data_IF_071048424716
#
_entry.id   IF_071048424716
#
_cell.length_a   1.000
_cell.length_b   1.000
_cell.length_c   1.000
_cell.angle_alpha   90.00
_cell.angle_beta   90.00
_cell.angle_gamma   90.00
#
_symmetry.space_group_name_H-M   'P 1'
#
loop_
_entity.id
_entity.type
_entity.pdbx_description
1 polymer ?
#
# COMPACT_ATOMS: atom_id res chain seq x y z
N UNK A 1 27.86 42.97 -25.99
CA UNK A 1 27.50 42.07 -27.81
C UNK A 1 25.73 42.43 -27.45
N UNK A 2 25.43 43.13 -28.60
CA UNK A 2 24.07 43.56 -28.80
C UNK A 2 23.30 41.98 -29.21
N UNK A 3 22.37 41.57 -28.79
CA UNK A 3 21.27 40.61 -29.34
C UNK A 3 20.77 41.69 -30.43
N UNK A 4 21.37 40.93 -31.66
CA UNK A 4 20.46 41.07 -33.07
C UNK A 4 19.53 40.28 -32.75
N UNK A 5 18.21 41.13 -33.27
CA UNK A 5 17.04 41.03 -34.09
C UNK A 5 16.41 38.87 -33.59
N UNK A 6 16.09 39.05 -32.59
CA UNK A 6 15.32 37.94 -32.29
C UNK A 6 13.66 38.11 -33.16
N UNK A 7 13.29 36.97 -34.27
CA UNK A 7 12.17 37.42 -34.94
C UNK A 7 11.08 37.18 -33.56
N UNK A 8 9.96 37.86 -33.78
CA UNK A 8 8.88 37.50 -32.72
C UNK A 8 8.10 36.26 -32.82
N UNK A 9 8.12 35.27 -33.88
CA UNK A 9 8.78 33.89 -33.98
C UNK A 9 9.10 33.07 -32.62
N UNK A 10 10.37 34.00 -33.10
CA UNK A 10 11.77 33.02 -31.85
C UNK A 10 11.42 33.44 -30.64
N UNK A 11 10.90 34.21 -30.20
CA UNK A 11 10.38 34.66 -28.66
C UNK A 11 9.45 33.77 -28.60
N UNK A 12 8.19 33.53 -29.32
CA UNK A 12 7.17 32.92 -29.27
C UNK A 12 7.89 31.57 -28.99
N UNK A 13 8.76 30.93 -29.73
CA UNK A 13 9.34 29.70 -29.27
C UNK A 13 9.90 29.16 -28.10
N UNK A 14 10.43 30.52 -27.59
CA UNK A 14 11.86 30.20 -26.55
C UNK A 14 10.96 30.39 -24.99
N UNK A 15 9.63 30.95 -24.83
CA UNK A 15 8.72 31.41 -24.53
C UNK A 15 7.90 29.83 -24.14
N UNK A 16 8.15 28.95 -25.67
CA UNK A 16 6.57 27.84 -25.09
C UNK A 16 7.87 27.26 -24.79
N UNK A 17 9.29 27.29 -24.90
CA UNK A 17 10.13 26.07 -24.32
C UNK A 17 10.28 26.16 -23.16
N UNK A 18 10.01 27.63 -22.74
CA UNK A 18 10.26 27.34 -21.41
C UNK A 18 9.29 27.02 -20.16
N UNK A 19 8.27 27.39 -20.70
CA UNK A 19 6.77 26.94 -20.47
C UNK A 19 6.42 25.13 -20.04
N UNK A 20 6.99 24.57 -21.25
CA UNK A 20 7.13 23.43 -21.22
C UNK A 20 7.75 22.67 -20.61
N UNK A 21 9.56 23.71 -20.28
CA UNK A 21 10.48 22.88 -19.41
C UNK A 21 10.10 23.22 -18.16
N UNK A 22 9.33 24.31 -17.34
CA UNK A 22 8.79 24.56 -16.24
C UNK A 22 7.74 23.63 -15.95
N UNK A 23 6.66 22.80 -16.57
CA UNK A 23 5.74 22.47 -16.51
C UNK A 23 6.00 20.96 -16.36
N UNK A 24 7.26 20.32 -16.74
CA UNK A 24 8.51 19.62 -16.71
C UNK A 24 8.96 19.17 -15.45
N UNK A 25 9.68 20.25 -15.25
CA UNK A 25 10.06 20.72 -13.90
C UNK A 25 9.57 20.24 -12.50
N UNK A 26 7.98 20.86 -12.44
CA UNK A 26 7.08 20.99 -11.87
C UNK A 26 6.65 19.80 -11.55
N UNK A 27 6.18 18.63 -12.54
CA UNK A 27 5.48 17.59 -12.83
C UNK A 27 6.41 16.17 -12.09
N UNK A 28 7.53 17.03 -12.55
CA UNK A 28 8.23 15.16 -12.65
C UNK A 28 8.75 15.09 -10.91
N UNK A 29 8.51 15.94 -9.79
CA UNK A 29 8.94 16.31 -8.90
C UNK A 29 7.91 14.97 -8.04
N UNK A 30 6.46 15.63 -8.27
CA UNK A 30 5.39 15.14 -7.64
C UNK A 30 5.52 13.70 -8.35
N UNK A 31 5.36 13.22 -9.54
CA UNK A 31 5.25 11.82 -10.44
C UNK A 31 6.56 10.72 -9.72
N UNK A 32 7.71 11.53 -9.34
CA UNK A 32 8.75 10.97 -8.34
C UNK A 32 8.36 10.41 -6.71
N UNK A 33 8.10 10.91 -6.43
CA UNK A 33 7.35 11.00 -5.06
C UNK A 33 5.99 10.05 -5.34
N UNK A 34 5.20 10.17 -6.08
CA UNK A 34 4.16 9.37 -6.05
C UNK A 34 4.70 7.70 -6.21
N UNK A 35 5.54 7.80 -7.31
CA UNK A 35 6.08 6.36 -7.63
C UNK A 35 6.50 5.61 -6.30
N UNK A 36 7.58 6.71 -5.62
CA UNK A 36 8.06 5.90 -4.27
C UNK A 36 7.27 5.33 -3.31
N UNK A 37 6.22 6.45 -3.26
CA UNK A 37 4.76 6.08 -2.51
C UNK A 37 4.38 4.95 -2.72
N UNK A 38 3.83 4.69 -4.16
CA UNK A 38 3.40 3.18 -4.70
C UNK A 38 4.31 2.36 -4.53
N UNK A 39 5.81 2.29 -4.42
CA UNK A 39 6.34 1.50 -4.31
C UNK A 39 6.95 0.82 -3.00
N UNK A 40 6.68 1.74 -2.07
CA UNK A 40 6.94 1.43 -0.09
C UNK A 40 5.33 0.81 0.04
N UNK A 41 4.33 1.51 -0.51
CA UNK A 41 2.76 0.81 -0.07
C UNK A 41 2.67 -0.73 -0.74
N UNK A 42 3.07 -1.02 -1.84
CA UNK A 42 3.64 -2.32 -2.85
C UNK A 42 4.39 -3.33 -1.62
N UNK A 43 5.55 -3.12 -1.27
CA UNK A 43 6.24 -3.80 -0.95
C UNK A 43 5.72 -3.70 0.52
N UNK A 44 5.22 -3.08 1.33
CA UNK A 44 4.63 -2.86 2.31
C UNK A 44 3.56 -4.11 2.48
N UNK A 45 2.42 -3.91 1.55
CA UNK A 45 1.35 -4.71 1.54
C UNK A 45 1.88 -6.24 1.56
N UNK A 46 3.00 -6.65 0.57
CA UNK A 46 3.69 -7.55 -0.01
C UNK A 46 3.70 -8.52 1.32
N UNK A 47 4.71 -7.88 2.30
CA UNK A 47 5.43 -8.00 3.62
C UNK A 47 4.08 -8.15 4.67
N UNK A 48 3.38 -7.61 4.68
CA UNK A 48 2.29 -7.67 5.89
C UNK A 48 1.38 -8.81 5.07
N UNK A 49 1.13 -9.06 3.91
CA UNK A 49 0.49 -10.31 3.35
C UNK A 49 1.18 -11.46 3.67
N UNK A 50 2.45 -11.63 3.67
CA UNK A 50 3.08 -13.07 3.65
C UNK A 50 3.47 -13.03 5.20
N UNK A 51 3.67 -11.88 6.00
CA UNK A 51 3.41 -12.36 7.59
C UNK A 51 2.33 -12.51 8.02
N UNK A 52 1.15 -12.24 7.35
CA UNK A 52 -0.31 -12.48 7.58
C UNK A 52 -0.41 -14.46 7.39
N UNK A 53 0.45 -14.46 5.83
CA UNK A 53 0.13 -16.25 5.82
C UNK A 53 0.79 -17.35 7.17
N UNK A 54 1.95 -16.25 7.33
CA UNK A 54 3.33 -17.24 8.29
C UNK A 54 2.53 -17.23 9.42
N UNK A 55 2.05 -16.51 10.06
CA UNK A 55 0.64 -16.51 11.30
C UNK A 55 -0.10 -17.33 11.33
N UNK A 56 -1.07 -17.16 10.12
CA UNK A 56 -1.92 -18.33 10.13
C UNK A 56 -1.69 -19.75 10.01
N UNK A 57 -0.34 -19.98 9.19
CA UNK A 57 0.05 -21.34 8.79
C UNK A 57 0.73 -21.75 10.58
N UNK A 58 1.54 -20.73 11.32
CA UNK A 58 2.12 -20.86 12.57
C UNK A 58 0.71 -21.03 13.71
N UNK A 59 -0.44 -20.71 13.68
CA UNK A 59 -1.45 -20.81 14.74
C UNK A 59 -1.80 -22.05 14.48
N UNK A 60 -2.31 -22.48 13.17
CA UNK A 60 -2.95 -23.69 12.50
C UNK A 60 -1.57 -24.80 13.26
N UNK A 61 -0.41 -24.83 12.90
CA UNK A 61 0.53 -25.72 13.50
C UNK A 61 0.46 -25.77 14.98
N UNK A 62 0.50 -24.58 15.43
CA UNK A 62 0.37 -24.81 16.90
C UNK A 62 -0.98 -25.28 17.51
N UNK A 63 -1.75 -25.53 17.03
CA UNK A 63 -3.28 -25.85 17.35
C UNK A 63 -3.12 -27.52 16.84
N UNK A 64 -2.76 -27.80 15.94
CA UNK A 64 -2.44 -29.24 15.56
C UNK A 64 -1.26 -30.06 16.25
N UNK A 65 0.24 -29.79 15.90
CA UNK A 65 1.22 -30.38 16.78
C UNK A 65 1.38 -30.06 18.50
N UNK A 66 0.78 -28.99 19.01
CA UNK A 66 0.53 -28.72 20.28
C UNK A 66 0.01 -29.35 21.03
N UNK A 67 -1.11 -29.88 20.50
CA UNK A 67 -2.45 -30.29 21.21
C UNK A 67 -2.07 -32.33 21.50
N UNK A 68 -1.05 -32.60 20.59
CA UNK A 68 -0.73 -33.84 21.06
C UNK A 68 -1.77 -34.91 20.71
N UNK A 69 -2.28 -34.63 19.22
CA UNK A 69 -3.81 -35.54 18.83
C UNK A 69 -4.67 -35.22 19.06
N UNK A 70 -5.06 -34.37 19.79
CA UNK A 70 -6.46 -34.08 20.66
C UNK A 70 -7.62 -33.53 19.06
N UNK A 71 -7.18 -33.23 18.52
CA UNK A 71 -7.36 -33.25 16.57
C UNK A 71 -7.08 -33.97 15.81
N UNK A 72 -7.14 -35.31 15.85
CA UNK A 72 -7.05 -36.28 15.37
C UNK A 72 -8.13 -37.18 14.69
N UNK A 73 -8.28 -37.78 13.63
CA UNK A 73 -9.69 -38.53 13.01
C UNK A 73 -10.63 -37.59 12.65
N UNK A 74 -11.82 -38.32 13.24
CA UNK A 74 -13.17 -37.02 13.09
C UNK A 74 -13.12 -35.72 13.27
N UNK A 75 -12.07 -35.45 14.25
CA UNK A 75 -11.97 -33.88 14.60
C UNK A 75 -11.08 -33.42 13.98
N UNK A 76 -10.24 -33.89 12.56
CA UNK A 76 -9.31 -33.34 12.35
C UNK A 76 -9.88 -31.80 11.54
N UNK A 77 -10.53 -31.45 11.10
CA UNK A 77 -11.70 -30.07 11.05
C UNK A 77 -11.30 -29.00 11.84
N UNK A 78 -11.38 -29.34 13.11
CA UNK A 78 -11.82 -28.35 13.72
C UNK A 78 -10.36 -27.21 13.96
N UNK A 79 -9.44 -27.71 13.79
CA UNK A 79 -7.86 -26.71 14.22
C UNK A 79 -8.02 -25.78 12.36
N UNK A 80 -9.06 -26.19 11.57
CA UNK A 80 -9.46 -25.63 10.02
C UNK A 80 -10.56 -24.21 10.43
N UNK A 81 -11.31 -24.95 11.39
CA UNK A 81 -12.45 -23.92 11.14
C UNK A 81 -11.69 -22.99 12.59
N UNK A 82 -11.40 -23.06 13.45
CA UNK A 82 -11.01 -22.33 14.68
C UNK A 82 -9.92 -21.02 13.98
N UNK A 83 -8.90 -21.69 13.20
CA UNK A 83 -8.35 -20.58 12.11
C UNK A 83 -9.05 -19.97 11.68
N UNK A 84 -9.63 -20.43 10.36
CA UNK A 84 -10.74 -19.40 9.90
C UNK A 84 -11.48 -18.48 10.53
N UNK A 85 -11.86 -18.82 11.81
CA UNK A 85 -12.80 -17.71 12.70
C UNK A 85 -12.02 -16.58 13.00
N UNK A 86 -10.63 -17.10 13.43
CA UNK A 86 -9.55 -16.29 14.08
C UNK A 86 -9.22 -15.49 13.18
N UNK A 87 -9.29 -15.86 11.82
CA UNK A 87 -8.71 -14.83 10.31
C UNK A 87 -9.86 -13.83 10.30
N UNK A 88 -11.72 -14.21 10.31
CA UNK A 88 -12.24 -13.82 10.03
C UNK A 88 -12.31 -12.35 10.89
N UNK A 89 -12.18 -12.67 12.36
CA UNK A 89 -12.18 -11.97 13.64
C UNK A 89 -11.07 -10.78 13.27
N UNK A 90 -9.77 -11.31 12.92
CA UNK A 90 -8.58 -10.18 12.81
C UNK A 90 -8.60 -9.55 11.17
N UNK A 91 -9.19 -10.11 10.49
CA UNK A 91 -10.08 -9.05 9.42
C UNK A 91 -11.11 -7.93 9.51
N UNK A 92 -12.42 -8.30 10.47
CA UNK A 92 -13.21 -7.38 10.75
C UNK A 92 -12.60 -6.26 11.68
N UNK A 93 -11.53 -6.68 12.40
CA UNK A 93 -11.35 -5.54 13.49
C UNK A 93 -10.14 -5.11 12.58
N UNK A 94 -9.17 -5.37 11.90
CA UNK A 94 -8.34 -4.75 10.93
C UNK A 94 -9.26 -3.37 9.70
N UNK A 95 -10.64 -3.94 9.58
CA UNK A 95 -11.12 -3.48 8.96
C UNK A 95 -12.15 -1.93 9.55
N UNK A 96 -12.44 -2.71 11.35
CA UNK A 96 -12.89 -1.32 11.43
C UNK A 96 -11.49 -0.42 12.25
N UNK A 97 -10.70 -0.74 12.31
CA UNK A 97 -9.64 0.40 13.08
C UNK A 97 -9.57 1.37 11.85
N UNK A 98 -9.54 0.96 10.47
CA UNK A 98 -8.72 1.51 9.48
C UNK A 98 -10.39 2.65 9.11
N UNK A 99 -11.53 2.24 9.47
CA UNK A 99 -12.81 2.79 9.24
C UNK A 99 -12.80 4.06 10.46
N UNK A 100 -11.98 3.74 11.69
CA UNK A 100 -11.68 4.43 12.91
C UNK A 100 -11.39 6.04 12.18
N UNK A 101 -9.31 4.76 11.81
CA UNK A 101 -8.49 6.27 11.68
C UNK A 101 -9.27 6.98 10.72
N UNK A 102 -10.00 6.28 9.54
CA UNK A 102 -10.90 7.29 8.21
C UNK A 102 -11.41 8.27 9.17
N UNK A 103 -12.45 8.27 9.93
CA UNK A 103 -13.81 8.96 10.63
C UNK A 103 -12.65 9.89 11.52
N UNK A 104 -11.61 10.53 11.78
CA UNK A 104 -10.87 10.85 12.89
C UNK A 104 -10.68 12.26 12.15
N UNK A 105 -9.58 11.75 10.61
CA UNK A 105 -9.23 12.02 9.67
C UNK A 105 -9.90 13.40 8.94
N UNK A 106 -11.86 13.35 8.78
CA UNK A 106 -12.29 13.71 8.44
C UNK A 106 -13.16 14.85 9.47
N UNK A 107 -13.42 14.33 11.01
CA UNK A 107 -13.69 15.35 11.38
C UNK A 107 -12.55 16.65 12.30
N UNK A 108 -11.74 16.54 12.02
CA UNK A 108 -10.52 17.31 12.26
C UNK A 108 -10.39 18.35 11.28
N UNK A 109 -11.02 18.67 10.18
CA UNK A 109 -10.98 19.54 8.90
C UNK A 109 -11.91 20.62 8.87
#
# INVERSE_FOLDING_TARGET
MARADSSPTDVVKDLRDLLVAYARQETLDPLRALGRYLAFGFIGSLLVALGGVFLVVGVLRLLQDGTGGAFDGGWSFAPYLIVLVLVLIAVVALGAVVARTRSENLGSR
#
